data_IF_155772555002
#
_entry.id   IF_155772555002
#
_cell.length_a   1.000
_cell.length_b   1.000
_cell.length_c   1.000
_cell.angle_alpha   90.00
_cell.angle_beta   90.00
_cell.angle_gamma   90.00
#
_symmetry.space_group_name_H-M   'P 1'
#
loop_
_entity.id
_entity.type
_entity.pdbx_description
1 polymer ?
#
# COMPACT_ATOMS: atom_id res chain seq x y z
N UNK A 1 -11.76 -14.92 14.07
CA UNK A 1 -12.63 -13.84 14.81
C UNK A 1 -11.70 -13.23 15.35
N UNK A 2 -10.62 -13.09 16.30
CA UNK A 2 -9.64 -12.04 17.20
C UNK A 2 -9.36 -11.63 16.36
N UNK A 3 -8.53 -11.62 15.03
CA UNK A 3 -8.16 -10.62 14.62
C UNK A 3 -9.10 -9.57 13.51
N UNK A 4 -9.93 -10.31 13.38
CA UNK A 4 -11.00 -9.37 13.05
C UNK A 4 -11.48 -8.05 13.59
N UNK A 5 -11.80 -8.56 14.87
CA UNK A 5 -12.15 -7.65 16.08
C UNK A 5 -11.27 -6.31 16.31
N UNK A 6 -9.70 -7.01 16.32
CA UNK A 6 -8.41 -6.10 16.07
C UNK A 6 -8.31 -5.47 15.14
N UNK A 7 -8.51 -5.48 13.99
CA UNK A 7 -8.91 -5.07 12.99
C UNK A 7 -9.53 -3.66 12.94
N UNK A 8 -11.20 -4.41 13.11
CA UNK A 8 -12.33 -3.12 13.55
C UNK A 8 -11.82 -2.14 14.48
N UNK A 9 -10.97 -2.93 15.91
CA UNK A 9 -11.00 -1.52 16.63
C UNK A 9 -10.02 -0.61 16.26
N UNK A 10 -9.20 -1.36 15.08
CA UNK A 10 -8.12 -0.11 14.69
C UNK A 10 -8.53 0.54 14.21
N UNK A 11 -10.16 0.29 13.28
CA UNK A 11 -10.45 1.15 12.53
C UNK A 11 -10.93 2.12 13.09
N UNK A 12 -11.73 1.66 14.25
CA UNK A 12 -12.65 2.88 15.22
C UNK A 12 -11.54 3.63 15.36
N UNK A 13 -10.44 4.04 15.88
CA UNK A 13 -9.32 4.40 16.53
C UNK A 13 -8.79 5.28 15.22
N UNK A 14 -8.29 4.89 14.91
CA UNK A 14 -8.20 5.83 13.55
C UNK A 14 -9.55 6.73 12.92
N UNK A 15 -10.72 6.36 13.16
CA UNK A 15 -11.68 6.85 12.77
C UNK A 15 -11.88 8.42 13.63
N UNK A 16 -11.31 8.38 14.97
CA UNK A 16 -10.78 9.17 16.17
C UNK A 16 -9.74 10.11 16.07
N UNK A 17 -8.60 9.38 15.50
CA UNK A 17 -7.32 10.37 15.05
C UNK A 17 -7.33 10.77 13.62
N UNK A 18 -8.36 11.35 13.34
CA UNK A 18 -8.15 12.20 11.70
C UNK A 18 -7.44 13.28 11.51
N UNK A 19 -6.77 13.88 12.33
CA UNK A 19 -5.52 14.51 12.02
C UNK A 19 -4.16 14.24 10.93
N UNK A 20 -4.08 13.07 11.49
CA UNK A 20 -3.30 12.22 9.98
C UNK A 20 -4.12 12.13 9.02
N UNK A 21 -5.03 11.56 8.67
CA UNK A 21 -5.69 11.35 7.61
C UNK A 21 -5.92 12.88 6.81
N UNK A 22 -6.35 13.57 7.59
CA UNK A 22 -6.64 14.93 7.16
C UNK A 22 -5.39 15.81 6.57
N UNK A 23 -4.00 15.48 7.33
CA UNK A 23 -2.59 16.13 6.68
C UNK A 23 -2.57 15.48 5.69
N UNK A 24 -2.56 14.62 5.54
CA UNK A 24 -2.36 13.31 4.24
C UNK A 24 -3.30 13.93 3.04
N UNK A 25 -4.38 14.01 3.33
CA UNK A 25 -5.30 14.19 2.40
C UNK A 25 -4.84 15.77 1.80
N UNK A 26 -4.96 16.69 2.56
CA UNK A 26 -4.03 18.15 1.64
C UNK A 26 -3.14 17.58 0.78
N UNK A 27 -1.98 16.83 1.74
CA UNK A 27 -0.65 16.76 0.78
C UNK A 27 -1.19 15.98 -0.44
N UNK A 28 -1.86 15.14 -0.74
CA UNK A 28 -2.65 14.37 -1.40
C UNK A 28 -3.07 15.18 -2.93
N UNK A 29 -4.43 16.42 -2.39
CA UNK A 29 -4.50 17.51 -2.94
C UNK A 29 -3.45 18.05 -3.71
N UNK A 30 -2.44 18.87 -2.34
CA UNK A 30 -1.19 19.27 -3.10
C UNK A 30 -0.70 18.67 -4.36
N UNK A 31 -0.68 17.53 -4.55
CA UNK A 31 0.02 16.75 -5.48
C UNK A 31 -0.97 16.49 -6.75
N UNK A 32 -2.13 16.48 -6.44
CA UNK A 32 -3.19 16.83 -7.88
C UNK A 32 -3.16 17.61 -8.37
N UNK A 33 -2.91 18.80 -7.60
CA UNK A 33 -2.98 20.02 -8.17
C UNK A 33 -1.60 20.35 -8.94
N UNK A 34 -0.26 19.88 -8.25
CA UNK A 34 1.11 20.27 -9.43
C UNK A 34 0.96 19.39 -10.35
N UNK A 35 0.79 18.17 -10.60
CA UNK A 35 1.20 16.84 -11.60
C UNK A 35 -0.53 17.50 -12.22
N UNK A 36 -1.40 17.89 -11.92
CA UNK A 36 -2.77 18.24 -12.96
C UNK A 36 -2.40 19.21 -13.83
N UNK A 37 -1.42 20.19 -13.18
CA UNK A 37 -0.87 21.37 -14.08
C UNK A 37 0.00 20.98 -15.25
N UNK A 38 1.10 20.07 -14.38
CA UNK A 38 1.70 19.30 -15.23
C UNK A 38 1.40 18.72 -16.29
N UNK A 39 0.69 17.49 -16.36
CA UNK A 39 0.13 17.24 -17.36
C UNK A 39 -0.75 18.08 -18.29
N UNK A 40 -1.50 18.95 -18.06
CA UNK A 40 -1.81 19.89 -18.91
C UNK A 40 -0.73 20.96 -19.71
N UNK A 41 0.45 21.14 -18.95
CA UNK A 41 1.56 21.94 -19.87
C UNK A 41 2.11 20.89 -20.69
N UNK A 42 1.94 19.69 -20.94
CA UNK A 42 2.61 18.40 -21.94
C UNK A 42 1.36 18.20 -22.87
N UNK A 43 -0.02 18.45 -22.77
CA UNK A 43 -1.18 18.30 -23.52
C UNK A 43 -1.55 16.83 -23.11
N UNK A 44 -1.07 16.35 -22.18
CA UNK A 44 -2.20 15.09 -21.92
C UNK A 44 -2.96 15.44 -21.29
N UNK A 45 -4.30 14.26 -21.39
CA UNK A 45 -5.79 14.17 -21.10
C UNK A 45 -5.90 14.24 -19.29
N UNK A 46 -7.06 14.28 -19.47
CA UNK A 46 -7.71 13.97 -17.93
C UNK A 46 -6.90 12.72 -17.56
N UNK A 47 -6.91 11.54 -18.19
CA UNK A 47 -6.90 10.30 -17.62
C UNK A 47 -5.55 10.54 -17.23
N UNK A 48 -4.51 10.86 -17.44
CA UNK A 48 -3.30 11.02 -16.45
C UNK A 48 -3.31 11.44 -14.67
N UNK A 49 -4.41 12.56 -14.99
CA UNK A 49 -4.46 12.68 -13.49
C UNK A 49 -5.58 11.86 -12.69
N UNK A 50 -6.31 11.33 -13.50
CA UNK A 50 -7.17 10.21 -12.95
C UNK A 50 -5.98 8.79 -12.55
N UNK A 51 -5.36 8.36 -13.00
CA UNK A 51 -4.53 7.57 -13.10
C UNK A 51 -3.20 7.98 -11.66
N UNK A 52 -2.57 9.32 -11.50
CA UNK A 52 -1.73 9.60 -10.50
C UNK A 52 -3.30 9.43 -9.29
N UNK A 53 -4.16 10.02 -9.36
CA UNK A 53 -5.13 9.72 -7.99
C UNK A 53 -5.38 8.43 -7.77
N UNK A 54 -5.41 7.39 -8.91
CA UNK A 54 -5.78 6.07 -8.31
C UNK A 54 -4.65 5.66 -7.50
N UNK A 55 -3.34 5.86 -7.97
CA UNK A 55 -2.10 5.09 -7.44
C UNK A 55 -1.54 5.58 -6.22
N UNK A 56 -1.57 7.15 -6.68
CA UNK A 56 -1.32 8.15 -4.71
C UNK A 56 -2.43 7.41 -3.73
N UNK A 57 -3.74 7.38 -3.89
CA UNK A 57 -4.44 7.66 -3.05
C UNK A 57 -3.88 5.79 -2.52
N UNK A 58 -3.79 4.87 -3.02
CA UNK A 58 -3.29 3.77 -2.39
C UNK A 58 -1.87 4.01 -1.26
N UNK A 59 -0.88 4.21 -2.29
CA UNK A 59 -0.11 4.98 -1.46
C UNK A 59 -0.25 5.69 -0.20
N UNK A 60 -0.57 6.67 -0.31
CA UNK A 60 -0.97 7.36 0.74
C UNK A 60 -1.98 7.21 2.14
N UNK A 61 -2.35 6.25 1.55
CA UNK A 61 -3.47 5.61 3.15
C UNK A 61 -2.89 4.62 3.43
N UNK A 62 -1.21 3.57 3.21
CA UNK A 62 -0.58 3.09 3.59
C UNK A 62 -0.35 3.45 5.28
N UNK A 63 -0.48 2.41 6.02
CA UNK A 63 -0.19 2.92 7.73
C UNK A 63 1.25 2.63 7.88
N UNK A 64 1.74 3.37 8.80
CA UNK A 64 3.10 3.25 9.18
C UNK A 64 3.67 1.92 10.41
N UNK A 65 3.11 0.64 9.92
CA UNK A 65 3.65 -0.62 10.51
C UNK A 65 4.97 -0.85 10.57
N UNK A 66 6.00 -0.90 9.87
CA UNK A 66 7.26 -0.99 9.89
C UNK A 66 7.56 -0.22 10.80
N UNK A 67 7.35 0.89 11.51
CA UNK A 67 7.85 2.15 12.61
C UNK A 67 7.04 1.52 13.58
N UNK A 68 6.03 0.85 13.52
CA UNK A 68 5.80 0.41 14.60
C UNK A 68 6.61 -0.83 15.15
N UNK A 69 6.24 -1.76 14.07
CA UNK A 69 6.90 -2.96 14.51
C UNK A 69 8.65 -2.68 14.91
N UNK A 70 9.20 -1.64 14.59
CA UNK A 70 10.78 -1.36 14.58
C UNK A 70 10.90 -0.90 16.36
N UNK A 71 9.59 0.07 16.54
CA UNK A 71 9.56 1.14 18.05
C UNK A 71 8.92 -0.26 18.83
N UNK A 72 7.86 -1.57 18.39
CA UNK A 72 8.11 -2.37 19.41
C UNK A 72 9.08 -3.34 19.62
N UNK A 73 10.15 -3.77 19.00
CA UNK A 73 11.59 -4.13 19.03
C UNK A 73 12.26 -3.17 19.81
N UNK A 74 12.85 -2.21 19.07
CA UNK A 74 13.46 -1.34 20.06
C UNK A 74 13.29 -0.96 21.61
N UNK A 75 12.14 -1.02 22.37
CA UNK A 75 11.69 -0.90 23.54
C UNK A 75 11.81 -2.37 24.13
N UNK A 76 11.60 -3.65 23.72
CA UNK A 76 11.43 -4.90 23.94
C UNK A 76 9.87 -5.35 24.24
N UNK A 77 9.17 -4.19 23.95
CA UNK A 77 7.73 -4.64 24.04
C UNK A 77 7.13 -5.78 22.90
N UNK A 78 7.87 -6.01 22.04
CA UNK A 78 7.78 -7.49 21.63
C UNK A 78 8.02 -8.33 22.13
N UNK A 79 8.83 -8.97 23.69
CA UNK A 79 8.76 -10.28 23.87
C UNK A 79 6.90 -10.10 25.17
N UNK A 80 6.64 -9.07 25.45
CA UNK A 80 5.86 -9.20 25.73
C UNK A 80 4.03 -9.37 25.21
N UNK A 81 4.62 -8.96 23.70
CA UNK A 81 3.47 -8.83 22.82
C UNK A 81 3.30 -10.19 22.29
N UNK A 82 4.49 -11.23 22.04
CA UNK A 82 4.34 -12.67 21.85
C UNK A 82 3.99 -13.60 22.67
N UNK A 83 4.08 -13.14 23.91
CA UNK A 83 4.00 -14.11 25.00
C UNK A 83 2.01 -14.04 24.99
N UNK A 84 1.82 -13.62 24.16
CA UNK A 84 -0.22 -13.15 24.41
C UNK A 84 -0.41 -14.45 23.85
N UNK A 85 -1.81 -14.92 23.57
CA UNK A 85 -2.61 -16.11 23.13
C UNK A 85 -2.96 -15.46 21.67
N UNK A 86 -2.66 -14.70 21.00
CA UNK A 86 -2.84 -13.94 19.79
C UNK A 86 -1.52 -14.03 19.23
N UNK A 87 -1.35 -14.32 17.72
CA UNK A 87 -0.28 -13.73 17.05
C UNK A 87 0.28 -12.95 16.65
N UNK A 88 1.02 -12.22 16.91
CA UNK A 88 1.95 -11.22 17.00
C UNK A 88 1.88 -10.07 15.26
N UNK A 89 2.28 -11.30 14.35
CA UNK A 89 2.64 -11.09 13.33
C UNK A 89 1.02 -10.70 12.59
N UNK A 90 -0.53 -11.65 13.00
CA UNK A 90 -1.48 -11.42 12.33
C UNK A 90 -2.02 -10.49 13.06
N UNK A 91 -2.06 -9.90 14.05
CA UNK A 91 -2.19 -8.46 14.77
C UNK A 91 -2.52 -7.69 14.05
N UNK A 92 -0.39 -7.00 13.55
CA UNK A 92 -0.34 -5.94 13.34
C UNK A 92 -0.53 -6.11 11.85
N UNK A 93 -0.74 -7.09 11.50
CA UNK A 93 -1.49 -7.11 9.52
C UNK A 93 -2.90 -6.04 9.71
N UNK A 94 -3.97 -7.09 10.86
CA UNK A 94 -4.98 -6.84 11.50
C UNK A 94 -5.17 -5.59 11.65
N UNK A 95 -4.50 -4.60 12.78
CA UNK A 95 -4.27 -3.42 12.52
C UNK A 95 -4.15 -2.70 11.82
N UNK A 96 -2.80 -2.37 10.99
CA UNK A 96 -2.36 -1.67 9.52
C UNK A 96 -3.45 -1.98 8.74
N UNK A 97 -4.05 -3.19 8.18
CA UNK A 97 -5.33 -3.24 7.42
C UNK A 97 -6.60 -2.11 8.08
N UNK A 98 -6.92 -2.82 9.09
CA UNK A 98 -8.60 -2.38 9.61
C UNK A 98 -7.86 -0.65 9.38
N UNK A 99 -6.51 -0.33 10.18
CA UNK A 99 -6.38 1.08 10.53
C UNK A 99 -6.57 2.17 8.78
N UNK A 100 -5.84 1.40 8.23
CA UNK A 100 -5.52 1.33 6.64
C UNK A 100 -7.13 2.05 5.59
N UNK A 101 -7.60 0.93 5.97
CA UNK A 101 -9.15 0.84 5.19
C UNK A 101 -9.87 2.42 5.28
N UNK A 102 -9.66 2.37 6.61
CA UNK A 102 -10.21 4.06 7.08
C UNK A 102 -9.79 5.17 6.59
N UNK A 103 -8.32 5.16 6.32
CA UNK A 103 -7.80 5.81 5.70
C UNK A 103 -7.55 6.10 3.81
N UNK A 104 -8.02 4.90 3.50
CA UNK A 104 -8.46 4.42 2.33
C UNK A 104 -9.73 5.44 1.94
N UNK A 105 -10.93 5.44 2.83
CA UNK A 105 -12.46 6.19 2.84
C UNK A 105 -11.67 7.24 2.35
N UNK A 106 -11.18 7.85 3.64
CA UNK A 106 -10.95 9.67 3.39
C UNK A 106 -10.46 10.07 2.57
N UNK A 107 -9.06 9.76 2.08
CA UNK A 107 -7.82 9.97 1.20
C UNK A 107 -8.61 9.39 -0.01
N UNK A 108 -9.10 8.80 -0.76
CA UNK A 108 -9.60 8.64 -1.60
C UNK A 108 -11.19 9.19 -2.05
N UNK A 109 -11.94 9.84 -1.24
CA UNK A 109 -12.98 10.72 -1.35
C UNK A 109 -12.42 11.93 -1.42
N UNK A 110 -11.24 12.37 -0.55
CA UNK A 110 -11.15 14.22 -0.66
C UNK A 110 -9.91 13.91 -2.31
N UNK A 111 -9.64 12.92 -3.00
CA UNK A 111 -8.81 12.98 -4.22
C UNK A 111 -9.59 12.57 -5.14
N UNK A 112 -10.62 11.74 -4.72
CA UNK A 112 -11.51 11.41 -6.19
C UNK A 112 -12.43 13.35 -6.03
N UNK A 113 -13.13 13.54 -5.16
CA UNK A 113 -13.50 15.05 -5.65
C UNK A 113 -12.57 15.83 -5.90
N UNK A 114 -11.21 16.06 -5.30
CA UNK A 114 -10.33 16.94 -6.01
C UNK A 114 -10.30 16.26 -7.62
N UNK A 115 -9.84 15.36 -7.85
CA UNK A 115 -9.86 14.95 -9.15
C UNK A 115 -10.78 15.38 -10.22
N UNK A 116 -11.78 14.70 -9.08
CA UNK A 116 -13.52 15.45 -10.73
C UNK A 116 -13.39 17.06 -10.57
N UNK A 117 -12.74 18.20 -9.89
CA UNK A 117 -12.54 19.28 -9.78
C UNK A 117 -11.72 19.64 -10.96
N UNK A 118 -10.47 19.03 -10.63
CA UNK A 118 -9.55 19.50 -11.94
C UNK A 118 -9.47 18.63 -13.26
N UNK A 119 -10.22 17.64 -13.36
CA UNK A 119 -10.26 17.34 -14.52
C UNK A 119 -11.75 18.25 -15.25
N UNK A 120 -12.54 18.21 -14.52
CA UNK A 120 -14.14 18.84 -15.21
C UNK A 120 -14.88 17.45 -15.28
N UNK A 121 -14.42 16.68 -14.95
CA UNK A 121 -15.15 15.19 -15.45
C UNK A 121 -15.24 13.80 -14.41
N UNK A 122 -16.30 13.17 -14.65
CA UNK A 122 -16.64 12.02 -13.64
C UNK A 122 -15.28 10.93 -13.66
N UNK A 123 -15.10 10.04 -12.32
CA UNK A 123 -14.05 9.03 -12.43
C UNK A 123 -14.60 8.38 -13.71
N UNK A 124 -13.29 7.64 -13.74
CA UNK A 124 -13.61 6.55 -15.41
C UNK A 124 -14.36 5.66 -15.31
N UNK A 125 -14.56 4.77 -16.58
CA UNK A 125 -15.91 3.84 -15.90
C UNK A 125 -15.59 2.71 -15.01
N UNK A 126 -14.53 2.37 -15.49
CA UNK A 126 -13.95 1.43 -14.85
C UNK A 126 -13.55 1.38 -13.09
N UNK A 127 -13.05 2.28 -12.89
CA UNK A 127 -13.74 2.79 -11.28
C UNK A 127 -13.82 1.68 -10.59
N UNK A 128 -14.78 1.54 -9.94
CA UNK A 128 -15.92 0.35 -9.29
C UNK A 128 -15.18 -0.65 -9.77
N UNK A 129 -14.89 -1.91 -10.98
CA UNK A 129 -14.14 -2.45 -10.93
C UNK A 129 -12.94 -2.72 -10.71
N UNK A 130 -12.00 -1.48 -10.58
CA UNK A 130 -10.88 -2.33 -9.85
C UNK A 130 -10.94 -1.81 -8.75
N UNK A 131 -11.83 -1.10 -7.52
CA UNK A 131 -11.87 -1.36 -6.46
C UNK A 131 -11.63 -2.63 -5.17
N UNK A 132 -11.79 -3.79 -5.81
CA UNK A 132 -11.44 -4.71 -5.36
C UNK A 132 -10.35 -5.17 -5.16
N UNK A 133 -9.57 -5.20 -6.76
CA UNK A 133 -8.23 -5.49 -6.65
C UNK A 133 -7.34 -4.29 -6.35
N UNK A 134 -7.60 -2.60 -6.17
CA UNK A 134 -7.19 -1.78 -5.47
C UNK A 134 -7.20 -2.49 -3.74
N UNK A 135 -7.53 -2.92 -3.26
CA UNK A 135 -7.75 -3.42 -1.91
C UNK A 135 -6.93 -4.43 -1.72
N UNK A 136 -7.67 -5.50 -2.48
CA UNK A 136 -6.53 -6.86 -2.28
C UNK A 136 -4.79 -6.27 -2.72
N UNK A 137 -4.52 -5.00 -3.88
CA UNK A 137 -3.28 -4.62 -3.73
C UNK A 137 -2.55 -3.64 -2.54
N UNK A 138 -3.77 -3.38 -1.90
CA UNK A 138 -3.27 -2.30 -0.51
C UNK A 138 -3.41 -3.29 0.86
N UNK A 139 -3.73 -4.78 0.81
CA UNK A 139 -3.72 -5.61 1.66
C UNK A 139 -1.98 -6.12 1.49
N UNK A 140 -1.78 -6.25 0.48
CA UNK A 140 -0.60 -7.02 -0.09
C UNK A 140 0.77 -5.79 0.46
N UNK A 141 0.03 -4.31 0.13
CA UNK A 141 1.21 -3.19 0.81
C UNK A 141 1.42 -3.36 2.08
N UNK A 142 0.32 -3.49 2.56
CA UNK A 142 0.27 -3.75 4.73
C UNK A 142 1.42 -4.90 4.63
N UNK A 143 1.10 -6.08 3.69
CA UNK A 143 2.01 -7.09 4.21
C UNK A 143 3.70 -6.90 4.14
N UNK A 144 3.87 -5.93 3.22
CA UNK A 144 5.27 -5.62 2.50
C UNK A 144 5.69 -4.83 3.65
N UNK A 145 4.70 -3.58 4.02
CA UNK A 145 5.53 -2.97 5.61
C UNK A 145 5.50 -3.35 6.74
N UNK A 146 4.71 -4.89 7.00
CA UNK A 146 4.92 -5.89 8.25
C UNK A 146 6.35 -6.49 8.12
N UNK A 147 6.65 -6.69 6.93
CA UNK A 147 8.07 -7.94 6.43
C UNK A 147 9.05 -6.73 6.73
N UNK A 148 9.46 -5.08 5.99
CA UNK A 148 9.94 -4.24 6.60
C UNK A 148 10.06 -3.79 8.10
N UNK A 149 8.92 -3.85 8.69
CA UNK A 149 9.27 -3.76 9.69
C UNK A 149 9.99 -5.13 11.10
N UNK A 150 9.54 -5.91 10.28
CA UNK A 150 10.48 -7.48 11.04
C UNK A 150 11.78 -7.77 10.88
N UNK A 151 12.35 -6.75 9.72
CA UNK A 151 13.57 -6.61 9.27
C UNK A 151 14.55 -5.98 10.71
N UNK A 152 13.78 -5.30 11.40
CA UNK A 152 14.54 -4.10 12.51
C UNK A 152 14.91 -5.57 13.42
N UNK A 153 14.87 -6.80 13.60
CA UNK A 153 15.27 -8.24 13.97
C UNK A 153 16.79 -8.07 13.96
N UNK A 154 17.63 -7.64 12.55
CA UNK A 154 18.64 -7.99 12.63
C UNK A 154 19.34 -6.66 12.01
N UNK A 155 18.50 -5.72 11.69
CA UNK A 155 19.10 -4.27 11.21
C UNK A 155 19.08 -2.98 12.01
N UNK A 156 17.82 -3.27 13.16
CA UNK A 156 17.61 -2.14 13.99
C UNK A 156 17.33 -1.06 13.39
N UNK A 157 17.57 -0.43 12.15
CA UNK A 157 16.65 0.66 11.67
C UNK A 157 16.25 -0.02 10.40
N UNK A 158 14.97 0.26 9.68
CA UNK A 158 14.44 -0.26 8.70
C UNK A 158 14.29 1.03 7.67
N UNK A 159 13.83 2.47 8.44
CA UNK A 159 13.82 3.37 7.57
C UNK A 159 14.96 2.94 6.24
N UNK A 160 16.11 2.59 5.90
CA UNK A 160 16.59 2.68 4.67
C UNK A 160 16.22 1.60 3.39
N UNK A 161 15.56 0.18 4.37
CA UNK A 161 15.15 -0.42 3.99
C UNK A 161 13.53 -0.11 3.15
N UNK A 162 13.00 0.89 3.67
CA UNK A 162 11.77 1.21 3.70
C UNK A 162 11.97 2.11 2.31
N UNK A 163 12.99 3.42 2.13
CA UNK A 163 13.07 4.00 1.25
C UNK A 163 13.18 3.22 -0.07
N UNK A 164 14.13 2.34 0.12
CA UNK A 164 14.63 1.36 -0.92
C UNK A 164 13.39 0.46 -1.92
N UNK A 165 12.78 0.15 -0.78
CA UNK A 165 11.21 -0.48 -1.30
C UNK A 165 10.11 0.82 -1.54
N UNK A 166 9.62 1.72 -1.44
CA UNK A 166 9.09 2.86 -1.83
C UNK A 166 9.50 3.76 -3.01
N UNK A 167 10.66 3.10 -3.62
CA UNK A 167 11.58 3.91 -4.46
C UNK A 167 11.23 2.86 -5.87
N UNK A 168 11.45 1.63 -5.42
CA UNK A 168 11.17 0.56 -6.23
C UNK A 168 8.95 0.24 -6.40
N UNK A 169 8.31 0.65 -5.53
CA UNK A 169 7.10 0.77 -5.58
C UNK A 169 6.87 2.22 -6.86
N UNK A 170 7.50 3.07 -6.89
CA UNK A 170 7.14 4.27 -7.18
C UNK A 170 7.54 4.22 -8.71
N UNK A 171 8.70 3.81 -8.99
CA UNK A 171 8.97 3.43 -10.44
C UNK A 171 8.58 1.87 -10.92
N UNK A 172 9.01 0.86 -10.71
CA UNK A 172 8.38 0.00 -11.07
C UNK A 172 6.72 -0.43 -11.06
N UNK A 173 5.93 0.66 -10.06
CA UNK A 173 4.76 -0.18 -9.65
C UNK A 173 3.90 0.71 -10.74
N UNK A 174 4.72 1.80 -11.32
CA UNK A 174 4.00 3.22 -12.46
C UNK A 174 3.45 4.05 -11.60
N UNK A 175 3.84 4.41 -10.21
CA UNK A 175 3.07 5.60 -9.09
C UNK A 175 2.48 6.82 -10.10
N UNK A 176 3.76 7.60 -10.85
CA UNK A 176 3.22 8.99 -11.50
C UNK A 176 3.20 8.70 -12.69
N UNK A 177 3.52 7.74 -13.69
CA UNK A 177 3.73 7.33 -15.17
C UNK A 177 3.26 6.15 -15.30
N UNK A 178 1.62 5.52 -16.28
CA UNK A 178 1.43 4.37 -16.64
C UNK A 178 2.96 3.67 -16.96
N UNK A 179 2.77 2.45 -17.21
CA UNK A 179 4.36 1.89 -17.57
C UNK A 179 4.15 1.64 -18.91
N UNK A 180 3.02 1.62 -19.61
CA UNK A 180 3.20 2.48 -21.12
C UNK A 180 4.15 2.94 -21.25
N UNK A 181 4.24 4.18 -20.70
CA UNK A 181 4.92 5.09 -21.35
C UNK A 181 6.62 4.32 -21.37
N UNK A 182 7.06 3.68 -20.30
CA UNK A 182 8.31 3.68 -20.01
C UNK A 182 8.69 2.74 -21.67
N UNK A 183 10.36 2.70 -21.20
CA UNK A 183 10.87 2.26 -22.72
C UNK A 183 11.17 0.63 -22.34
N UNK A 184 10.97 -0.27 -23.63
CA UNK A 184 10.19 -1.37 -23.39
C UNK A 184 11.37 -2.28 -22.14
N UNK A 185 12.21 -2.15 -22.70
CA UNK A 185 13.26 -2.95 -21.18
C UNK A 185 12.79 -2.68 -19.77
N UNK A 186 12.56 -1.77 -19.40
CA UNK A 186 11.85 -1.10 -18.40
C UNK A 186 10.21 -1.84 -17.91
N UNK A 187 9.69 -1.73 -18.88
CA UNK A 187 8.51 -2.22 -18.66
C UNK A 187 8.43 -4.03 -18.45
N UNK A 188 8.93 -4.59 -19.02
CA UNK A 188 9.64 -6.44 -19.45
C UNK A 188 10.44 -5.96 -17.86
N UNK A 189 11.15 -5.54 -17.09
CA UNK A 189 11.83 -5.39 -15.52
C UNK A 189 10.28 -5.00 -14.74
N UNK A 190 9.73 -4.46 -14.85
CA UNK A 190 8.16 -4.17 -13.91
C UNK A 190 7.17 -5.07 -14.11
N UNK A 191 6.94 -5.38 -15.17
CA UNK A 191 6.18 -6.78 -15.28
C UNK A 191 6.42 -7.82 -14.66
N UNK A 192 7.69 -7.76 -14.48
CA UNK A 192 8.28 -9.47 -13.77
C UNK A 192 8.12 -9.02 -12.07
N UNK A 193 8.49 -8.31 -11.31
CA UNK A 193 7.96 -7.35 -9.93
C UNK A 193 6.70 -7.72 -9.90
N UNK A 194 6.84 -7.70 -8.42
CA UNK A 194 5.24 -7.83 -7.86
C UNK A 194 4.86 -6.03 -7.54
N UNK A 195 5.71 -5.43 -7.77
CA UNK A 195 5.21 -3.89 -8.40
C UNK A 195 4.15 -3.35 -9.27
N UNK A 196 4.38 -3.53 -9.97
CA UNK A 196 3.21 -3.31 -11.34
C UNK A 196 1.86 -3.46 -11.16
N UNK A 197 1.45 -5.34 -10.16
CA UNK A 197 0.29 -5.38 -9.79
C UNK A 197 0.10 -4.91 -8.83
N UNK A 198 0.38 -4.44 -7.78
CA UNK A 198 0.30 -3.43 -6.94
C UNK A 198 -0.29 -2.02 -7.06
N UNK A 199 0.24 -1.41 -8.01
CA UNK A 199 -0.12 -0.25 -8.75
C UNK A 199 -1.01 -0.05 -10.06
N UNK A 200 -0.03 0.10 -11.12
CA UNK A 200 -0.45 -0.22 -12.08
C UNK A 200 -1.35 -1.04 -12.73
N UNK A 201 -1.49 -1.79 -12.27
CA UNK A 201 -2.30 -3.00 -12.88
C UNK A 201 -3.32 -3.40 -12.67
N UNK A 202 -4.02 -2.83 -11.72
CA UNK A 202 -5.27 -2.48 -11.06
C UNK A 202 -5.69 -1.05 -11.30
N UNK A 203 -4.96 -0.13 -11.37
CA UNK A 203 -5.61 1.49 -11.85
C UNK A 203 -5.14 1.59 -13.49
N UNK A 204 -4.91 0.83 -14.05
CA UNK A 204 -5.08 0.41 -15.49
C UNK A 204 -6.80 0.57 -15.76
N UNK A 205 -7.34 -0.66 -15.07
CA UNK A 205 -8.69 -1.35 -15.02
C UNK A 205 -9.48 -0.10 -14.90
N UNK A 206 -9.30 1.04 -14.34
CA UNK A 206 -10.50 2.14 -14.17
C UNK A 206 -10.75 2.05 -15.88
N UNK A 207 -9.68 2.80 -16.64
CA UNK A 207 -9.42 3.28 -18.13
C UNK A 207 -9.92 2.14 -18.94
N UNK A 208 -9.31 0.88 -19.07
CA UNK A 208 -9.96 -0.17 -20.07
C UNK A 208 -10.36 -1.31 -19.16
N UNK A 209 -11.83 -1.41 -18.67
CA UNK A 209 -12.22 -2.15 -17.95
C UNK A 209 -12.38 -3.91 -18.85
N UNK A 210 -11.47 -4.29 -18.87
CA UNK A 210 -11.12 -5.61 -19.58
C UNK A 210 -10.93 -6.20 -18.15
N UNK A 211 -12.26 -7.44 -18.67
CA UNK A 211 -12.27 -8.61 -17.93
C UNK A 211 -10.59 -9.85 -18.01
N UNK A 212 -10.32 -10.07 -19.28
CA UNK A 212 -9.21 -10.85 -19.08
C UNK A 212 -7.84 -10.04 -18.55
N UNK A 213 -8.01 -8.33 -18.51
CA UNK A 213 -7.06 -7.97 -17.99
C UNK A 213 -7.49 -8.05 -16.02
N UNK A 214 -8.16 -8.09 -15.79
CA UNK A 214 -8.89 -8.13 -14.44
C UNK A 214 -8.31 -9.44 -13.98
N UNK A 215 -8.63 -10.57 -15.05
CA UNK A 215 -8.42 -11.53 -14.44
C UNK A 215 -7.00 -12.26 -14.03
N UNK A 216 -5.78 -11.49 -14.96
CA UNK A 216 -4.65 -11.44 -14.87
C UNK A 216 -4.14 -10.82 -14.11
N UNK A 217 -4.78 -9.71 -13.47
CA UNK A 217 -3.55 -8.44 -12.72
C UNK A 217 -4.30 -9.37 -11.05
N UNK A 218 -5.46 -10.28 -10.85
CA UNK A 218 -5.82 -10.69 -9.70
C UNK A 218 -4.96 -11.91 -9.60
N UNK A 219 -4.69 -12.77 -10.49
CA UNK A 219 -3.70 -13.90 -10.49
C UNK A 219 -2.23 -13.25 -10.25
N UNK A 220 -1.98 -12.57 -10.43
CA UNK A 220 -0.70 -12.02 -10.33
C UNK A 220 -0.66 -11.41 -8.87
N UNK A 221 -1.78 -10.74 -8.26
CA UNK A 221 -1.77 -10.24 -7.20
C UNK A 221 -2.01 -11.71 -5.69
N UNK A 222 -2.59 -12.52 -6.42
CA UNK A 222 -2.35 -13.84 -5.46
C UNK A 222 -1.63 -14.18 -5.58
N UNK A 223 -0.73 -14.50 -6.34
CA UNK A 223 0.16 -15.40 -6.63
C UNK A 223 1.52 -14.37 -5.57
N UNK A 224 2.11 -13.34 -5.80
CA UNK A 224 2.34 -12.42 -4.76
C UNK A 224 1.98 -12.50 -3.78
N UNK A 225 0.74 -11.96 -3.20
CA UNK A 225 0.29 -12.37 -2.29
C UNK A 225 0.42 -13.68 -1.41
N UNK A 226 -0.03 -14.97 -2.15
CA UNK A 226 1.17 -16.24 -1.48
C UNK A 226 2.63 -16.40 -1.34
N UNK A 227 3.26 -15.98 -2.03
CA UNK A 227 4.75 -15.61 -2.23
C UNK A 227 4.93 -14.54 -0.94
N UNK A 228 4.15 -13.52 -0.90
CA UNK A 228 4.89 -12.43 0.25
C UNK A 228 4.31 -13.20 1.25
N UNK A 229 3.29 -14.00 1.53
CA UNK A 229 2.77 -14.20 3.09
C UNK A 229 3.71 -15.60 3.14
N UNK A 230 3.89 -16.39 2.38
CA UNK A 230 5.03 -17.37 2.98
C UNK A 230 6.29 -16.87 3.48
N UNK A 231 6.69 -15.72 2.27
CA UNK A 231 8.07 -15.17 2.89
C UNK A 231 8.00 -14.48 4.24
N UNK A 232 6.85 -13.59 4.31
CA UNK A 232 6.50 -13.09 5.51
C UNK A 232 6.33 -13.94 7.15
N UNK A 233 6.23 -15.41 6.66
CA UNK A 233 6.06 -16.16 7.94
C UNK A 233 7.47 -16.69 8.02
N UNK A 234 8.02 -17.47 6.76
CA UNK A 234 9.43 -17.40 7.15
C UNK A 234 10.20 -16.54 7.94
N UNK A 235 10.03 -15.41 7.76
CA UNK A 235 11.22 -14.09 8.27
C UNK A 235 10.07 -14.30 10.29
N UNK A 236 9.33 -13.80 10.40
CA UNK A 236 8.94 -14.41 11.84
C UNK A 236 9.43 -14.85 12.19
N UNK A 237 9.36 -16.15 11.64
CA UNK A 237 9.75 -17.49 12.37
C UNK A 237 11.71 -17.27 12.44
N UNK A 238 12.00 -16.61 11.85
CA UNK A 238 13.42 -16.31 11.64
C UNK A 238 13.58 -15.56 12.86
N UNK A 239 12.81 -14.42 12.97
CA UNK A 239 12.71 -13.36 14.08
C UNK A 239 12.49 -14.34 15.56
N UNK A 240 11.70 -14.95 15.92
CA UNK A 240 11.53 -15.46 17.23
C UNK A 240 12.95 -16.04 17.29
N UNK A 241 13.81 -17.06 16.63
CA UNK A 241 14.68 -17.66 16.94
C UNK A 241 15.94 -17.31 16.87
N UNK A 242 15.86 -15.79 17.01
CA UNK A 242 16.81 -14.67 17.29
C UNK A 242 16.52 -14.59 18.28
N UNK A 243 15.47 -13.96 18.96
CA UNK A 243 15.35 -14.22 20.26
C UNK A 243 15.26 -14.92 21.53
N UNK A 244 14.97 -15.90 21.14
CA UNK A 244 15.12 -17.12 21.79
C UNK A 244 16.54 -17.45 22.33
N UNK A 245 17.87 -16.80 21.19
CA UNK A 245 19.36 -17.05 21.77
C UNK A 245 19.52 -15.68 22.67
N UNK A 246 19.04 -14.46 22.29
CA UNK A 246 19.66 -13.10 22.51
C UNK A 246 18.51 -13.44 24.44
N UNK A 247 17.71 -14.00 24.93
CA UNK A 247 17.30 -14.14 25.69
C UNK A 247 16.76 -15.31 26.75
N UNK A 248 17.71 -16.24 26.32
CA UNK A 248 17.76 -17.47 27.40
C UNK A 248 18.90 -17.57 28.40
#
# INVERSE_FOLDING_TARGET
>A
MKHLAIGALAARHALHARGEALARAAFYIAILLVLSRLWHALGAGSSYVWYVALTEWVTLAMPLISVEIEEDIRRGDIAYRIARPVSYLWTKVAEGFGSGLVRLMIIGGAGGVAAWILTGGPPPRGVLLSLPLATLAFFLLVLWQTAIGLSAFWIGDTQPFFWIWQKLLFMLGGLLFPLEIYPEWLQRVAYCTPFAPLLHGWARLAFDPDPALAAKTLLLLLGWGVALTAFLVWLYRRALAVMDVNGG
#
